data_IF_918161988863
#
_entry.id   IF_918161988863
#
_cell.length_a   1.000
_cell.length_b   1.000
_cell.length_c   1.000
_cell.angle_alpha   90.00
_cell.angle_beta   90.00
_cell.angle_gamma   90.00
#
_symmetry.space_group_name_H-M   'P 1'
#
loop_
_entity.id
_entity.type
_entity.pdbx_description
1 polymer ?
#
# COMPACT_ATOMS: atom_id res chain seq x y z
N UNK A 1 -14.39 -10.15 17.62
CA UNK A 1 -13.17 -10.33 17.81
C UNK A 1 -12.96 -8.59 17.76
N UNK A 2 -12.73 -8.27 18.69
CA UNK A 2 -12.02 -6.94 18.61
C UNK A 2 -10.74 -6.66 17.77
N UNK A 3 -10.68 -6.12 16.47
CA UNK A 3 -9.51 -5.98 15.87
C UNK A 3 -8.45 -5.06 16.92
N UNK A 4 -7.02 -6.26 17.11
CA UNK A 4 -6.15 -5.79 17.78
C UNK A 4 -5.69 -3.98 17.41
N UNK A 5 -5.91 -3.26 18.35
CA UNK A 5 -5.69 -2.12 17.86
C UNK A 5 -3.96 -1.90 17.36
N UNK A 6 -3.90 -1.96 15.84
CA UNK A 6 -2.94 -2.18 15.49
C UNK A 6 -2.24 -0.65 15.83
N UNK A 7 -0.94 -0.51 16.12
CA UNK A 7 -0.36 0.44 17.14
C UNK A 7 0.30 1.60 15.82
N UNK A 8 0.46 2.96 16.11
CA UNK A 8 0.36 3.70 15.20
C UNK A 8 2.04 3.33 13.90
N UNK A 9 2.72 2.81 15.09
CA UNK A 9 4.42 2.22 14.40
C UNK A 9 3.59 1.20 13.49
N UNK A 10 3.01 -0.10 13.61
CA UNK A 10 2.89 -0.59 12.85
C UNK A 10 2.20 -0.48 11.63
N UNK A 11 0.86 0.54 12.07
CA UNK A 11 0.18 0.96 10.72
C UNK A 11 1.50 1.46 9.92
N UNK A 12 2.14 2.57 10.22
CA UNK A 12 3.22 3.05 9.71
C UNK A 12 4.03 1.91 8.68
N UNK A 13 4.75 1.33 9.44
CA UNK A 13 5.44 -0.15 8.83
C UNK A 13 4.43 -0.98 7.61
N UNK A 14 3.52 -1.25 7.78
CA UNK A 14 2.04 -1.45 6.75
C UNK A 14 2.02 -1.02 5.65
N UNK A 15 1.89 0.42 5.96
CA UNK A 15 1.78 1.51 5.15
C UNK A 15 3.03 1.58 3.78
N UNK A 16 4.00 1.52 4.55
CA UNK A 16 5.41 1.87 3.77
C UNK A 16 5.86 0.67 3.18
N UNK A 17 5.48 -0.23 3.75
CA UNK A 17 6.09 -1.69 3.35
C UNK A 17 5.19 -1.72 1.85
N UNK A 18 3.59 -1.83 1.84
CA UNK A 18 3.05 -1.35 0.89
C UNK A 18 3.24 -0.53 -0.30
N UNK A 19 3.65 0.46 -0.11
CA UNK A 19 3.63 1.98 -1.06
C UNK A 19 5.22 1.61 -1.42
N UNK A 20 5.98 1.40 -0.81
CA UNK A 20 7.15 1.01 -1.94
C UNK A 20 7.26 -0.33 -2.75
N UNK A 21 6.22 -1.04 -2.59
CA UNK A 21 6.29 -2.74 -3.24
C UNK A 21 5.12 -2.20 -4.50
N UNK A 22 4.61 -1.23 -4.31
CA UNK A 22 2.88 -1.03 -5.40
C UNK A 22 4.20 0.13 -6.18
N UNK A 23 4.80 0.83 -5.53
CA UNK A 23 6.26 1.58 -6.49
C UNK A 23 6.77 0.88 -7.61
N UNK A 24 7.50 0.01 -6.61
CA UNK A 24 8.17 -0.27 -7.64
C UNK A 24 7.77 -1.55 -8.77
N UNK A 25 6.47 -2.20 -8.22
CA UNK A 25 5.56 -2.90 -9.01
C UNK A 25 4.98 -2.14 -10.20
N UNK A 26 4.74 -0.80 -9.59
CA UNK A 26 4.39 0.21 -10.78
C UNK A 26 5.21 0.18 -11.87
N UNK A 27 6.40 0.63 -11.78
CA UNK A 27 7.56 1.23 -12.38
C UNK A 27 8.52 -0.08 -13.35
N UNK A 28 8.13 -1.32 -12.99
CA UNK A 28 8.37 -2.51 -13.68
C UNK A 28 7.06 -2.45 -14.56
N UNK A 29 6.04 -2.75 -14.33
CA UNK A 29 4.99 -2.82 -15.08
C UNK A 29 5.08 -0.98 -16.60
N UNK A 30 5.46 -0.29 -15.79
CA UNK A 30 5.71 0.59 -16.92
C UNK A 30 6.60 0.21 -18.04
N UNK A 31 7.71 -0.43 -17.23
CA UNK A 31 9.06 -0.39 -17.94
C UNK A 31 9.01 -2.03 -19.34
N UNK A 32 7.70 -2.49 -18.84
CA UNK A 32 7.42 -3.64 -19.77
C UNK A 32 6.23 -3.70 -20.19
N UNK A 33 5.50 -2.73 -20.24
CA UNK A 33 4.36 -2.26 -20.95
C UNK A 33 3.09 -3.40 -20.46
N UNK A 34 3.06 -3.50 -19.41
CA UNK A 34 2.33 -4.18 -18.79
C UNK A 34 1.01 -3.38 -18.24
N UNK A 35 -0.24 -4.32 -17.73
CA UNK A 35 -1.10 -3.11 -16.76
C UNK A 35 -1.01 -2.74 -15.40
N UNK A 36 -0.63 -1.58 -15.14
CA UNK A 36 -0.79 -0.82 -13.65
C UNK A 36 -1.94 -0.61 -13.06
N UNK A 37 -2.63 -2.11 -13.02
CA UNK A 37 -3.32 -2.56 -11.46
C UNK A 37 -2.90 -3.79 -11.54
N UNK A 38 -3.33 -3.81 -10.03
CA UNK A 38 -2.54 -4.79 -9.21
C UNK A 38 -3.70 -5.24 -8.55
N UNK A 39 -3.33 -6.52 -7.90
CA UNK A 39 -4.70 -7.66 -7.13
C UNK A 39 -3.43 -7.17 -5.93
N UNK A 40 -4.47 -7.03 -4.99
CA UNK A 40 -4.23 -6.45 -3.14
C UNK A 40 -3.23 -8.08 -2.91
N UNK A 41 -3.95 -9.27 -3.17
CA UNK A 41 -3.31 -10.22 -2.38
C UNK A 41 -2.27 -10.52 -2.84
N UNK A 42 -1.50 -10.49 -4.51
CA UNK A 42 -0.43 -10.84 -5.21
C UNK A 42 0.67 -10.01 -3.96
N UNK A 43 0.63 -9.03 -3.71
CA UNK A 43 1.64 -8.50 -2.50
C UNK A 43 2.23 -9.37 -1.55
N UNK A 44 3.73 -9.30 -1.80
CA UNK A 44 4.59 -10.19 -0.73
C UNK A 44 4.34 -9.42 1.03
N UNK A 45 3.65 -7.87 1.34
CA UNK A 45 3.26 -7.37 2.32
C UNK A 45 1.89 -8.23 2.75
N UNK A 46 1.18 -9.26 2.57
CA UNK A 46 0.07 -9.70 2.36
C UNK A 46 0.48 -11.51 2.48
N UNK A 47 1.90 -11.98 1.80
CA UNK A 47 2.15 -13.28 2.02
C UNK A 47 2.82 -13.60 2.86
N UNK A 48 3.42 -12.85 4.30
CA UNK A 48 4.60 -12.93 5.15
C UNK A 48 3.96 -12.49 6.24
N UNK A 49 3.40 -13.61 6.94
CA UNK A 49 2.53 -13.84 8.39
C UNK A 49 3.95 -13.35 9.70
N UNK A 50 5.02 -13.09 9.49
CA UNK A 50 5.70 -12.87 10.60
C UNK A 50 6.22 -11.70 11.04
N UNK A 51 5.57 -10.67 10.59
CA UNK A 51 5.97 -9.77 11.19
C UNK A 51 3.91 -9.50 12.14
N UNK A 52 3.51 -10.97 12.59
CA UNK A 52 2.82 -10.65 13.64
C UNK A 52 1.29 -9.93 13.28
N UNK A 53 0.76 -9.37 12.01
CA UNK A 53 -0.53 -8.96 11.66
C UNK A 53 -1.18 -9.84 10.74
N UNK A 54 -2.43 -10.35 10.80
CA UNK A 54 -3.31 -11.26 9.56
C UNK A 54 -3.02 -10.27 8.51
N UNK A 55 -4.15 -10.71 7.67
CA UNK A 55 -4.41 -10.37 6.27
C UNK A 55 -5.05 -9.46 6.27
N UNK A 56 -6.21 -9.65 7.26
CA UNK A 56 -7.28 -8.53 6.98
C UNK A 56 -7.08 -7.16 7.96
N UNK A 57 -5.95 -6.98 9.25
CA UNK A 57 -5.62 -6.20 9.70
C UNK A 57 -4.84 -5.44 8.73
N UNK A 58 -3.71 -5.56 7.90
CA UNK A 58 -2.63 -5.35 6.68
C UNK A 58 -4.50 -4.25 5.55
N UNK A 59 -4.84 -5.14 5.23
CA UNK A 59 -6.21 -5.02 4.40
C UNK A 59 -7.12 -3.88 5.14
N UNK A 60 -7.24 -3.51 6.52
CA UNK A 60 -7.61 -2.46 7.14
C UNK A 60 -7.16 -1.64 6.94
N UNK A 61 -5.83 -1.39 7.32
CA UNK A 61 -4.74 -0.51 7.44
C UNK A 61 -4.78 0.32 5.97
N UNK A 62 -4.51 -0.61 4.67
CA UNK A 62 -4.37 -0.04 3.64
C UNK A 62 -5.53 0.37 3.09
N UNK A 63 -6.46 0.12 3.07
CA UNK A 63 -8.03 1.22 2.50
C UNK A 63 -8.43 2.11 3.71
N UNK A 64 -7.95 2.12 4.73
CA UNK A 64 -8.05 3.12 5.57
C UNK A 64 -7.20 3.94 4.84
N UNK A 65 -5.79 3.88 4.71
CA UNK A 65 -4.75 5.15 4.56
C UNK A 65 -5.16 5.41 2.76
N UNK A 66 -5.83 4.53 1.71
CA UNK A 66 -6.06 4.56 0.70
C UNK A 66 -7.34 5.98 0.61
N UNK A 67 -7.97 5.91 1.81
CA UNK A 67 -9.19 6.95 1.78
C UNK A 67 -8.75 7.97 2.32
N UNK A 68 -7.76 8.44 2.97
CA UNK A 68 -6.85 9.27 3.84
C UNK A 68 -6.30 10.04 3.22
N UNK A 69 -5.55 9.47 1.64
CA UNK A 69 -4.27 9.85 1.07
C UNK A 69 -5.01 10.08 -0.23
N UNK A 70 -5.84 9.30 -0.60
CA UNK A 70 -6.42 9.57 -2.14
C UNK A 70 -5.24 9.15 -2.84
N UNK A 71 -3.71 8.64 -2.25
CA UNK A 71 -2.87 8.24 -3.54
C UNK A 71 -2.94 6.89 -3.93
N UNK A 72 -3.75 6.27 -3.50
CA UNK A 72 -4.16 4.99 -4.35
C UNK A 72 -5.72 4.56 -4.03
N UNK A 73 -5.93 4.04 -5.30
CA UNK A 73 -7.35 3.78 -5.29
C UNK A 73 -7.34 1.76 -5.28
N UNK A 74 -8.40 1.49 -4.32
CA UNK A 74 -8.89 0.06 -4.34
C UNK A 74 -10.21 0.22 -4.69
N UNK A 75 -10.62 -0.77 -5.77
CA UNK A 75 -11.60 -1.68 -6.40
C UNK A 75 -11.62 -2.82 -6.20
N UNK A 76 -12.86 -3.58 -4.89
CA UNK A 76 -12.59 -4.88 -5.16
C UNK A 76 -11.38 -5.86 -4.24
N UNK A 77 -10.35 -6.10 -4.94
CA UNK A 77 -8.99 -6.55 -4.53
C UNK A 77 -7.82 -6.35 -5.33
N UNK A 78 -8.55 -4.79 -6.69
CA UNK A 78 -7.71 -4.38 -7.25
C UNK A 78 -7.28 -3.09 -6.51
N UNK A 79 -5.94 -2.43 -7.03
CA UNK A 79 -5.16 -1.59 -6.45
C UNK A 79 -4.54 -0.78 -7.82
N UNK A 80 -4.59 0.59 -7.58
CA UNK A 80 -3.74 1.41 -8.93
C UNK A 80 -3.57 2.58 -8.49
N UNK A 81 -2.69 3.31 -8.70
CA UNK A 81 -1.79 4.46 -8.35
C UNK A 81 -2.93 5.57 -8.92
N UNK A 82 -3.57 6.78 -8.01
CA UNK A 82 -4.14 7.67 -8.64
C UNK A 82 -3.37 8.59 -9.48
N UNK A 83 -3.44 9.83 -10.16
CA UNK A 83 -3.22 10.87 -10.65
C UNK A 83 -2.30 11.70 -9.61
N UNK A 84 -2.68 11.71 -8.18
CA UNK A 84 -2.17 12.32 -6.85
C UNK A 84 -1.32 11.84 -6.34
N UNK A 85 -1.26 9.94 -6.40
CA UNK A 85 -0.56 9.20 -5.73
C UNK A 85 0.87 9.01 -6.89
N UNK A 86 0.48 9.46 -8.35
CA UNK A 86 1.62 9.44 -9.30
C UNK A 86 3.00 10.57 -9.04
N UNK A 87 2.07 12.22 -8.49
CA UNK A 87 2.61 12.98 -8.17
C UNK A 87 3.49 12.92 -6.81
N UNK A 88 3.15 12.32 -5.76
CA UNK A 88 3.83 11.90 -4.88
C UNK A 88 4.91 10.80 -4.71
N UNK A 89 5.02 9.49 -5.45
CA UNK A 89 6.29 9.05 -6.02
C UNK A 89 7.26 9.63 -6.96
N UNK A 90 6.98 10.66 -7.31
CA UNK A 90 7.78 11.69 -7.87
C UNK A 90 8.71 12.24 -6.89
N UNK A 91 8.73 12.49 -5.70
CA UNK A 91 9.38 13.20 -4.71
C UNK A 91 9.89 12.22 -4.16
N UNK A 92 11.38 13.07 -3.81
CA UNK A 92 12.48 12.41 -3.34
C UNK A 92 12.22 11.93 -1.87
N UNK A 93 11.44 12.72 -1.44
CA UNK A 93 10.73 11.79 -0.20
C UNK A 93 9.02 12.16 -0.12
N UNK A 94 8.82 11.06 0.48
CA UNK A 94 7.13 11.08 0.27
C UNK A 94 6.81 10.89 1.65
N UNK A 95 5.00 11.40 1.63
CA UNK A 95 4.65 11.53 3.01
C UNK A 95 4.52 10.24 3.58
N UNK A 96 4.61 9.45 3.14
CA UNK A 96 4.95 8.03 4.01
C UNK A 96 6.04 7.90 4.14
N UNK A 97 7.27 8.58 4.02
CA UNK A 97 8.44 8.31 5.07
C UNK A 97 8.58 9.23 5.86
N UNK A 98 7.51 10.63 5.95
CA UNK A 98 7.58 10.98 6.79
C UNK A 98 6.55 11.24 7.86
N UNK A 99 5.13 11.08 7.76
CA UNK A 99 3.88 11.33 8.70
C UNK A 99 3.41 10.20 8.72
N UNK A 100 3.52 8.94 7.88
CA UNK A 100 3.17 8.01 8.77
C UNK A 100 3.31 7.09 9.48
#
# INVERSE_FOLDING_TARGET
MALAKVSESDRKKIIWNFMEELWENYLNALENNLPTKFNLLDFFNFGTLKDGFTENDKLYVIKQYARESGYIKISGTEVSVTKKGLKEFQKDIHDWDINT
#
